data_IF_459864731241
#
_entry.id   IF_459864731241
#
_cell.length_a   1.000
_cell.length_b   1.000
_cell.length_c   1.000
_cell.angle_alpha   90.00
_cell.angle_beta   90.00
_cell.angle_gamma   90.00
#
_symmetry.space_group_name_H-M   'P 1'
#
loop_
_entity.id
_entity.type
_entity.pdbx_description
1 polymer ?
#
# COMPACT_ATOMS: atom_id res chain seq x y z
N UNK A 1 2.40 4.11 -3.65
CA UNK A 1 0.84 4.67 -3.49
C UNK A 1 0.06 4.10 -4.40
N UNK A 2 -1.07 3.78 -4.42
CA UNK A 2 -1.76 3.12 -5.86
C UNK A 2 -3.35 3.10 -5.52
N UNK A 3 -4.10 4.22 -6.64
CA UNK A 3 -5.57 4.19 -6.96
C UNK A 3 -6.53 3.31 -6.97
N UNK A 4 -7.83 2.83 -6.37
CA UNK A 4 -8.72 1.78 -6.66
C UNK A 4 -9.63 1.80 -7.70
N UNK A 5 -10.31 1.35 -8.61
CA UNK A 5 -11.49 1.16 -9.06
C UNK A 5 -12.79 0.92 -8.50
N UNK A 6 -13.74 1.48 -7.98
CA UNK A 6 -14.85 1.02 -7.33
C UNK A 6 -16.00 0.46 -8.43
N UNK A 7 -16.30 -0.88 -8.66
CA UNK A 7 -17.29 -1.92 -9.59
C UNK A 7 -19.06 -1.41 -8.80
N UNK A 8 -19.27 -0.25 -8.66
CA UNK A 8 -20.56 0.08 -8.26
C UNK A 8 -21.32 1.37 -8.89
N UNK A 9 -22.39 1.48 -9.47
CA UNK A 9 -23.11 2.21 -10.45
C UNK A 9 -22.66 3.66 -9.74
N UNK A 10 -22.17 4.09 -10.43
CA UNK A 10 -21.42 5.53 -10.11
C UNK A 10 -22.85 7.06 -10.30
N UNK A 11 -22.58 7.97 -9.15
CA UNK A 11 -23.33 8.79 -9.69
C UNK A 11 -22.76 9.95 -10.80
N UNK A 12 -23.45 10.63 -11.06
CA UNK A 12 -22.97 11.93 -12.18
C UNK A 12 -22.02 12.44 -11.13
N UNK A 13 -20.81 12.77 -11.65
CA UNK A 13 -20.00 13.49 -11.44
C UNK A 13 -18.95 13.13 -10.25
N UNK A 14 -19.03 11.29 -9.78
CA UNK A 14 -17.79 10.41 -8.75
C UNK A 14 -16.74 10.67 -9.77
N UNK A 15 -15.67 10.53 -8.75
CA UNK A 15 -14.32 10.35 -9.48
C UNK A 15 -14.50 8.65 -9.87
N UNK A 16 -13.50 8.36 -11.09
CA UNK A 16 -13.25 7.15 -11.41
C UNK A 16 -12.62 6.35 -10.50
N UNK A 17 -11.64 6.35 -9.66
CA UNK A 17 -10.93 5.91 -8.93
C UNK A 17 -10.95 6.64 -7.25
N UNK A 18 -11.03 5.40 -6.59
CA UNK A 18 -10.70 6.23 -5.27
C UNK A 18 -9.29 6.20 -4.68
N UNK A 19 -9.14 7.23 -4.01
CA UNK A 19 -7.98 8.18 -3.52
C UNK A 19 -6.35 7.70 -4.12
N UNK A 20 -5.44 8.05 -3.67
CA UNK A 20 -4.08 7.24 -3.42
C UNK A 20 -4.18 6.67 -2.38
N UNK A 21 -3.96 5.41 -2.31
CA UNK A 21 -3.90 4.36 -1.21
C UNK A 21 -2.54 4.05 -0.81
N UNK A 22 -1.92 3.59 0.52
CA UNK A 22 -0.82 3.36 0.84
C UNK A 22 -0.79 1.76 0.27
N UNK A 23 0.07 1.10 -0.35
CA UNK A 23 0.80 -0.30 -0.42
C UNK A 23 1.43 -0.37 1.11
N UNK A 24 0.78 -1.90 1.16
CA UNK A 24 1.66 -2.00 2.30
C UNK A 24 2.68 -3.94 1.53
N UNK A 25 1.97 -4.09 0.90
CA UNK A 25 2.60 -5.53 0.72
C UNK A 25 2.40 -5.42 -0.84
N UNK A 26 2.91 -5.75 -1.70
CA UNK A 26 2.88 -6.01 -3.11
C UNK A 26 2.97 -7.69 -3.06
N UNK A 27 1.94 -8.42 -4.16
CA UNK A 27 2.24 -9.83 -4.15
C UNK A 27 2.21 -9.52 -6.06
N UNK A 28 2.83 -10.90 -6.58
CA UNK A 28 2.41 -10.80 -7.74
C UNK A 28 1.47 -10.63 -8.67
N UNK A 29 0.07 -11.02 -8.04
CA UNK A 29 -1.20 -10.48 -8.53
C UNK A 29 -2.26 -10.38 -7.81
N UNK A 30 -1.57 -9.19 -6.82
CA UNK A 30 -2.38 -8.64 -5.60
C UNK A 30 -1.59 -7.83 -5.05
N UNK A 31 -2.54 -6.53 -4.83
CA UNK A 31 -1.50 -5.35 -3.21
C UNK A 31 -2.43 -5.26 -2.07
N UNK A 32 -1.87 -5.25 -1.15
CA UNK A 32 -2.32 -5.43 -0.30
C UNK A 32 -2.02 -3.39 0.21
N UNK A 33 -3.60 -2.84 0.45
CA UNK A 33 -3.65 -1.60 0.47
C UNK A 33 -4.22 -1.24 1.87
N UNK A 34 -4.14 0.00 1.91
CA UNK A 34 -5.11 0.16 3.38
C UNK A 34 -5.96 1.50 2.65
N UNK A 35 -7.41 1.05 3.04
CA UNK A 35 -8.65 1.45 2.83
C UNK A 35 -9.40 1.52 3.58
N UNK A 36 -9.82 2.82 3.94
CA UNK A 36 -10.37 3.15 5.61
C UNK A 36 -10.02 2.54 6.35
N UNK A 37 -8.83 2.38 6.92
CA UNK A 37 -7.94 1.89 7.95
C UNK A 37 -8.12 0.84 7.91
N UNK A 38 -8.72 -0.04 7.05
CA UNK A 38 -8.95 -1.56 6.77
C UNK A 38 -7.50 -1.76 5.70
N UNK A 39 -6.35 -3.04 5.93
CA UNK A 39 -6.17 -3.59 5.12
C UNK A 39 -6.54 -4.53 4.20
N UNK A 40 -7.07 -4.49 2.99
CA UNK A 40 -7.84 -5.04 1.78
C UNK A 40 -6.40 -5.50 0.52
N UNK A 41 -7.07 -6.83 0.14
CA UNK A 41 -6.36 -7.28 -1.09
C UNK A 41 -6.78 -6.69 -2.24
N UNK A 42 -6.52 -6.51 -3.75
CA UNK A 42 -6.87 -5.94 -4.80
C UNK A 42 -5.91 -6.42 -5.58
N UNK A 43 -6.47 -6.91 -6.57
CA UNK A 43 -5.77 -6.88 -7.94
C UNK A 43 -5.13 -6.17 -8.64
N UNK A 44 -4.17 -6.75 -9.36
CA UNK A 44 -3.03 -5.69 -9.63
C UNK A 44 -4.12 -4.72 -10.94
N UNK A 45 -5.31 -5.88 -11.23
CA UNK A 45 -6.08 -5.38 -12.48
C UNK A 45 -7.13 -3.53 -12.15
N UNK A 46 -7.26 -4.11 -10.73
CA UNK A 46 -7.97 -2.59 -10.37
C UNK A 46 -8.01 -2.18 -9.15
N UNK A 47 -6.32 -1.75 -9.66
CA UNK A 47 -5.45 -0.41 -9.58
C UNK A 47 -4.91 0.34 -10.49
N UNK A 48 -4.60 1.26 -10.21
CA UNK A 48 -3.78 2.21 -11.15
C UNK A 48 -2.48 2.68 -10.41
N UNK A 49 -1.11 2.45 -10.72
CA UNK A 49 0.01 3.04 -10.11
C UNK A 49 -0.01 4.86 -10.09
N UNK A 50 0.06 5.13 -8.99
CA UNK A 50 -0.25 6.73 -8.45
C UNK A 50 1.23 7.30 -9.12
N UNK A 51 1.90 7.51 -10.22
CA UNK A 51 3.37 8.57 -10.33
C UNK A 51 3.39 9.84 -10.01
N UNK A 52 4.18 10.35 -8.76
CA UNK A 52 4.09 11.18 -8.64
C UNK A 52 4.20 11.40 -6.92
N UNK A 53 4.20 10.64 -6.21
CA UNK A 53 4.27 10.36 -4.79
C UNK A 53 5.78 9.41 -4.20
N UNK A 54 7.00 10.22 -4.08
CA UNK A 54 7.75 9.42 -3.66
C UNK A 54 7.60 9.06 -2.16
N UNK A 55 7.27 7.85 -1.76
CA UNK A 55 7.69 7.51 -0.51
C UNK A 55 8.12 8.09 0.70
N UNK A 56 7.87 8.47 1.32
CA UNK A 56 8.78 9.14 2.76
C UNK A 56 9.41 7.65 2.80
N UNK A 57 10.61 7.25 2.60
CA UNK A 57 11.30 6.39 2.77
C UNK A 57 11.45 6.00 4.25
N UNK A 58 10.68 5.08 4.90
CA UNK A 58 10.46 4.87 6.13
C UNK A 58 11.63 4.19 6.40
N UNK A 59 12.93 4.50 6.64
CA UNK A 59 14.09 4.08 6.83
C UNK A 59 13.82 4.00 8.30
N UNK A 60 13.09 2.88 8.69
CA UNK A 60 12.79 2.18 10.52
C UNK A 60 13.88 1.47 10.71
N UNK A 61 15.03 1.30 10.10
CA UNK A 61 15.55 -0.40 10.53
C UNK A 61 16.21 0.26 11.97
N UNK A 62 15.36 0.23 13.13
CA UNK A 62 15.76 0.47 14.19
C UNK A 62 16.59 -1.32 14.94
N UNK A 63 17.67 -1.64 14.62
CA UNK A 63 18.17 -2.23 14.87
C UNK A 63 17.81 -2.55 16.84
N UNK A 64 17.11 -3.71 16.83
CA UNK A 64 16.52 -3.61 18.65
C UNK A 64 18.43 -4.72 18.54
N UNK A 65 19.30 -4.40 19.64
CA UNK A 65 19.92 -4.31 20.20
C UNK A 65 19.65 -5.52 21.05
N UNK A 66 20.00 -6.65 20.98
CA UNK A 66 20.94 -7.02 22.68
C UNK A 66 21.06 -8.52 22.72
N UNK A 67 22.34 -8.91 22.99
CA UNK A 67 23.06 -10.22 23.50
C UNK A 67 23.59 -11.30 22.27
N UNK A 68 25.07 -10.95 22.01
CA UNK A 68 25.97 -11.82 21.72
C UNK A 68 27.39 -12.09 22.98
N UNK A 69 27.31 -13.01 23.65
CA UNK A 69 28.05 -13.06 24.87
C UNK A 69 29.41 -13.40 24.40
N UNK A 70 31.26 -13.11 24.96
CA UNK A 70 31.96 -13.49 24.26
C UNK A 70 32.40 -15.13 24.18
N UNK A 71 33.39 -15.74 22.99
CA UNK A 71 33.66 -16.71 23.68
C UNK A 71 35.30 -16.66 23.38
N UNK A 72 36.29 -16.64 24.24
CA UNK A 72 37.46 -17.29 24.63
C UNK A 72 38.05 -18.50 23.25
#
# INVERSE_FOLDING_TARGET
MCSSVRDAVRRPLQQPYDGPFQVFQRKEKFYKMQVKDKPIWIFINRIKPVFGFKEPSSSGSTRKSSESIPSE
#
